data_IF_031457880749
#
_entry.id   IF_031457880749
#
_cell.length_a   1.000
_cell.length_b   1.000
_cell.length_c   1.000
_cell.angle_alpha   90.00
_cell.angle_beta   90.00
_cell.angle_gamma   90.00
#
_symmetry.space_group_name_H-M   'P 1'
#
loop_
_entity.id
_entity.type
_entity.pdbx_description
1 polymer ?
#
# COMPACT_ATOMS: atom_id res chain seq x y z
N UNK A 1 16.52 3.36 3.13
CA UNK A 1 17.39 4.46 3.29
C UNK A 1 16.91 4.94 1.60
N UNK A 2 16.95 3.84 0.20
CA UNK A 2 16.80 4.68 -1.16
C UNK A 2 15.38 5.23 -1.08
N UNK A 3 14.58 4.55 -0.67
CA UNK A 3 13.14 4.96 -0.64
C UNK A 3 12.78 6.54 0.02
N UNK A 4 13.42 6.86 1.34
CA UNK A 4 13.64 7.90 2.36
C UNK A 4 14.33 9.09 1.45
N UNK A 5 15.54 8.32 0.55
CA UNK A 5 16.17 9.67 -0.51
C UNK A 5 15.26 9.86 -1.56
N UNK A 6 15.04 8.85 -2.21
CA UNK A 6 14.22 9.28 -3.36
C UNK A 6 12.95 10.29 -3.02
N UNK A 7 12.33 10.25 -1.72
CA UNK A 7 11.10 11.11 -0.97
C UNK A 7 11.52 11.98 -0.88
N UNK A 8 12.97 12.39 -0.29
CA UNK A 8 13.43 13.58 0.29
C UNK A 8 13.51 14.46 -0.91
N UNK A 9 14.60 13.81 -2.06
CA UNK A 9 15.15 14.33 -3.23
C UNK A 9 13.90 14.88 -4.07
N UNK A 10 12.65 14.07 -4.19
CA UNK A 10 11.79 14.34 -4.83
C UNK A 10 10.71 15.81 -4.25
N UNK A 11 10.66 15.95 -2.76
CA UNK A 11 9.57 16.63 -1.98
C UNK A 11 10.72 17.64 -2.25
N UNK A 12 12.38 18.37 -2.35
CA UNK A 12 13.12 18.78 -1.98
C UNK A 12 13.23 19.71 -3.27
N UNK A 13 13.34 18.78 -4.67
CA UNK A 13 13.22 19.51 -5.86
C UNK A 13 11.85 19.27 -6.91
N UNK A 14 10.88 18.67 -6.26
CA UNK A 14 9.30 18.59 -6.83
C UNK A 14 8.46 19.04 -6.36
N UNK A 15 9.08 19.50 -4.99
CA UNK A 15 7.70 20.39 -3.82
C UNK A 15 6.59 19.15 -3.56
N UNK A 16 6.13 19.96 -3.05
CA UNK A 16 4.54 19.19 -2.34
C UNK A 16 3.77 19.48 -2.81
N UNK A 17 3.13 18.34 -3.81
CA UNK A 17 1.90 18.86 -4.79
C UNK A 17 0.21 18.28 -4.45
N UNK A 18 -0.49 18.91 -4.24
CA UNK A 18 -2.11 18.25 -4.00
C UNK A 18 -2.37 17.86 -5.76
N UNK A 19 -3.11 16.67 -5.71
CA UNK A 19 -4.02 16.55 -6.83
C UNK A 19 -5.15 17.31 -6.58
N UNK A 20 -6.01 18.22 -7.29
CA UNK A 20 -7.36 18.70 -8.01
C UNK A 20 -8.31 17.45 -7.65
N UNK A 21 -9.60 17.27 -7.24
CA UNK A 21 -10.79 16.46 -6.73
C UNK A 21 -9.89 14.55 -5.62
N UNK A 22 -8.53 15.17 -5.16
CA UNK A 22 -8.12 14.50 -4.52
C UNK A 22 -7.44 12.71 -5.07
N UNK A 23 -6.74 12.38 -4.42
CA UNK A 23 -5.40 11.62 -4.99
C UNK A 23 -6.23 10.29 -5.27
N UNK A 24 -7.85 10.07 -5.28
CA UNK A 24 -8.51 9.14 -6.33
C UNK A 24 -8.32 9.30 -7.57
N UNK A 25 -8.18 10.44 -7.91
CA UNK A 25 -7.95 11.45 -9.06
C UNK A 25 -7.62 10.21 -10.06
N UNK A 26 -6.26 10.38 -9.51
CA UNK A 26 -5.04 9.74 -10.27
C UNK A 26 -4.96 8.19 -10.64
N UNK A 27 -5.55 7.15 -9.64
CA UNK A 27 -6.05 5.94 -10.18
C UNK A 27 -7.18 5.94 -11.10
N UNK A 28 -8.02 6.66 -11.01
CA UNK A 28 -9.28 7.09 -12.08
C UNK A 28 -8.61 7.48 -13.63
N UNK A 29 -7.72 7.91 -13.69
CA UNK A 29 -6.71 8.78 -14.62
C UNK A 29 -6.38 7.56 -15.47
N UNK A 30 -5.77 6.76 -14.48
CA UNK A 30 -5.14 5.53 -15.22
C UNK A 30 -5.54 4.97 -15.44
N UNK A 31 -7.14 4.26 -14.90
CA UNK A 31 -7.83 3.21 -15.31
C UNK A 31 -8.47 3.66 -16.68
N UNK A 32 -8.49 4.57 -16.71
CA UNK A 32 -9.28 5.56 -18.12
C UNK A 32 -8.33 5.64 -19.42
N UNK A 33 -7.11 5.96 -18.76
CA UNK A 33 -5.79 5.79 -20.06
C UNK A 33 -5.85 4.44 -20.36
N UNK A 34 -5.93 3.13 -19.73
CA UNK A 34 -5.75 1.56 -19.87
C UNK A 34 -7.66 1.14 -20.66
N UNK A 35 -8.27 1.57 -20.26
CA UNK A 35 -9.48 1.50 -21.39
C UNK A 35 -9.35 2.00 -22.60
N UNK A 36 -9.07 3.27 -22.75
CA UNK A 36 -8.66 4.07 -24.01
C UNK A 36 -7.71 3.20 -24.93
N UNK A 37 -7.03 2.67 -23.94
CA UNK A 37 -5.85 1.98 -25.23
C UNK A 37 -6.32 0.50 -25.45
N UNK A 38 -7.88 0.47 -25.50
CA UNK A 38 -8.14 -0.94 -25.55
C UNK A 38 -8.22 -2.34 -24.14
N UNK A 39 -7.76 -1.68 -23.48
CA UNK A 39 -7.78 -2.71 -21.96
C UNK A 39 -9.16 -2.99 -21.80
N UNK A 40 -8.97 -4.24 -21.35
CA UNK A 40 -10.11 -4.59 -20.06
C UNK A 40 -9.98 -4.34 -18.63
N UNK A 41 -11.05 -3.63 -17.79
CA UNK A 41 -11.07 -3.91 -16.34
C UNK A 41 -12.30 -4.49 -16.30
N UNK A 42 -12.24 -5.87 -15.54
CA UNK A 42 -13.33 -6.12 -14.68
C UNK A 42 -13.24 -6.18 -12.99
N UNK A 43 -14.65 -5.48 -12.89
CA UNK A 43 -14.80 -5.40 -11.42
C UNK A 43 -15.36 -6.15 -10.89
N UNK A 44 -15.35 -6.57 -9.18
CA UNK A 44 -15.79 -7.60 -8.87
C UNK A 44 -15.54 -9.19 -9.16
N UNK A 45 -14.19 -8.91 -9.61
CA UNK A 45 -13.44 -10.30 -10.01
C UNK A 45 -12.73 -10.24 -9.11
N UNK A 46 -13.12 -11.37 -7.90
CA UNK A 46 -12.10 -11.53 -6.79
C UNK A 46 -11.00 -13.32 -7.27
N UNK A 47 -10.10 -12.75 -7.43
CA UNK A 47 -8.87 -13.87 -8.11
C UNK A 47 -8.72 -14.76 -6.46
N UNK A 48 -8.72 -16.12 -6.81
CA UNK A 48 -8.87 -16.84 -5.81
C UNK A 48 -7.84 -17.88 -5.93
N UNK A 49 -7.18 -17.98 -7.45
CA UNK A 49 -5.84 -18.77 -7.45
C UNK A 49 -5.44 -18.17 -8.74
N UNK A 50 -3.76 -18.76 -9.18
CA UNK A 50 -3.37 -18.60 -10.50
C UNK A 50 -3.01 -20.07 -10.74
N UNK A 51 -3.77 -20.17 -11.81
CA UNK A 51 -3.20 -21.40 -12.80
C UNK A 51 -2.18 -21.65 -13.22
N UNK A 52 -1.40 -23.09 -12.84
CA UNK A 52 -0.43 -23.31 -13.39
C UNK A 52 -0.22 -24.66 -14.29
N UNK A 53 0.28 -24.45 -15.74
CA UNK A 53 0.85 -25.38 -16.25
C UNK A 53 2.13 -25.92 -16.72
N UNK A 54 2.44 -27.47 -16.14
CA UNK A 54 3.99 -27.78 -16.61
C UNK A 54 5.00 -26.76 -15.73
N UNK A 55 4.09 -25.85 -14.59
CA UNK A 55 5.10 -24.88 -14.00
C UNK A 55 5.41 -23.66 -14.39
N UNK A 56 4.54 -23.79 -15.02
CA UNK A 56 4.28 -22.00 -15.78
C UNK A 56 3.08 -21.44 -15.64
N UNK A 57 3.37 -20.25 -15.21
CA UNK A 57 1.69 -19.15 -15.17
C UNK A 57 0.71 -19.17 -16.51
N UNK A 58 -0.56 -20.09 -16.25
CA UNK A 58 -1.25 -19.78 -17.08
C UNK A 58 -2.50 -19.55 -17.59
N UNK A 59 -3.41 -18.82 -16.29
CA UNK A 59 -3.81 -17.98 -16.21
C UNK A 59 -4.37 -17.73 -14.65
N UNK A 60 -5.64 -17.42 -14.90
CA UNK A 60 -6.15 -16.98 -13.01
C UNK A 60 -7.73 -17.77 -12.91
N UNK A 61 -8.14 -17.99 -11.72
CA UNK A 61 -9.26 -18.31 -11.37
C UNK A 61 -10.07 -17.11 -10.40
N UNK A 62 -11.30 -16.89 -10.52
CA UNK A 62 -12.02 -16.30 -10.01
C UNK A 62 -12.83 -17.09 -9.32
N UNK A 63 -13.36 -16.23 -7.96
CA UNK A 63 -14.15 -16.86 -6.51
C UNK A 63 -15.77 -17.12 -7.07
N UNK A 64 -15.87 -16.77 -8.49
CA UNK A 64 -17.30 -17.19 -8.95
C UNK A 64 -17.06 -18.62 -9.82
N UNK A 65 -16.02 -19.08 -10.19
CA UNK A 65 -16.05 -19.77 -10.86
C UNK A 65 -15.25 -19.85 -12.54
N UNK A 66 -14.96 -18.37 -12.71
CA UNK A 66 -14.43 -17.87 -13.84
C UNK A 66 -12.70 -18.54 -14.03
N UNK A 67 -12.70 -18.62 -15.43
CA UNK A 67 -11.24 -18.69 -15.14
C UNK A 67 -10.91 -17.11 -16.53
N UNK A 68 -9.62 -17.17 -16.47
CA UNK A 68 -9.18 -16.18 -17.41
C UNK A 68 -7.72 -16.60 -17.74
N UNK A 69 -7.66 -17.43 -18.95
CA UNK A 69 -6.03 -18.24 -19.41
C UNK A 69 -5.56 -16.40 -19.86
N UNK A 70 -3.95 -16.43 -19.63
CA UNK A 70 -2.72 -15.78 -20.04
C UNK A 70 -1.60 -16.42 -20.02
N UNK A 71 -0.72 -15.71 -21.15
CA UNK A 71 0.05 -16.29 -21.06
C UNK A 71 1.55 -15.44 -19.92
N UNK A 72 0.68 -14.57 -19.64
CA UNK A 72 1.55 -13.58 -18.51
C UNK A 72 0.90 -13.09 -18.23
N UNK A 73 1.03 -13.60 -16.46
CA UNK A 73 0.39 -12.99 -15.00
C UNK A 73 1.01 -11.45 -14.43
N UNK A 74 0.39 -10.96 -14.22
CA UNK A 74 1.10 -9.40 -13.55
C UNK A 74 0.43 -10.11 -11.79
N UNK A 75 0.47 -10.07 -10.79
CA UNK A 75 0.04 -10.02 -9.35
C UNK A 75 0.51 -8.63 -8.66
N UNK A 76 -0.32 -7.73 -8.36
CA UNK A 76 0.10 -6.39 -7.40
C UNK A 76 -0.63 -6.58 -6.36
N UNK A 77 -1.19 -8.15 -5.87
CA UNK A 77 -1.38 -8.80 -4.47
C UNK A 77 0.08 -8.53 -4.17
N UNK A 78 -0.33 -8.58 -2.92
CA UNK A 78 1.51 -8.39 -2.31
C UNK A 78 2.29 -10.00 -2.31
N UNK A 79 3.46 -9.76 -2.11
CA UNK A 79 4.02 -11.51 -2.39
C UNK A 79 4.04 -12.18 -1.51
N UNK A 80 3.76 -12.10 -0.39
CA UNK A 80 3.15 -13.00 0.58
C UNK A 80 1.36 -13.66 0.06
N UNK A 81 0.61 -12.65 -0.27
CA UNK A 81 -0.86 -12.88 -0.75
C UNK A 81 -0.45 -14.18 -2.18
N UNK A 82 0.27 -13.78 -3.21
CA UNK A 82 0.83 -14.43 -4.25
C UNK A 82 1.26 -15.73 -3.97
N UNK A 83 2.06 -15.49 -3.10
CA UNK A 83 3.16 -16.92 -2.73
C UNK A 83 2.28 -17.87 -1.69
N UNK A 84 1.05 -17.51 -0.54
CA UNK A 84 0.94 -17.91 0.34
C UNK A 84 -0.83 -18.12 0.19
N UNK A 85 -1.40 -17.53 -0.94
CA UNK A 85 -2.93 -17.30 -1.02
C UNK A 85 -3.45 -18.20 -2.26
N UNK A 86 -2.34 -17.35 -3.18
CA UNK A 86 -2.87 -17.62 -4.42
C UNK A 86 -2.23 -18.44 -5.68
N UNK A 87 -0.94 -18.80 -5.16
CA UNK A 87 -0.05 -20.30 -5.71
C UNK A 87 -0.81 -21.33 -4.60
N UNK A 88 -1.77 -22.54 -4.97
CA UNK A 88 -1.52 -23.76 -4.18
C UNK A 88 -0.20 -24.86 -4.57
N UNK A 89 0.30 -24.69 -3.36
CA UNK A 89 1.76 -25.46 -3.47
C UNK A 89 2.06 -25.57 -1.29
N UNK A 90 2.76 -26.66 -1.82
CA UNK A 90 3.34 -27.20 -0.54
C UNK A 90 4.75 -26.08 -0.04
N UNK A 91 5.25 -26.03 -1.42
CA UNK A 91 6.65 -25.44 -1.30
C UNK A 91 6.97 -23.95 -1.70
N UNK A 92 7.46 -23.21 -1.05
CA UNK A 92 7.48 -21.88 -1.28
C UNK A 92 8.69 -22.09 -2.46
N UNK A 93 8.58 -20.56 -2.93
CA UNK A 93 10.26 -20.41 -3.87
C UNK A 93 10.97 -19.95 -3.09
N UNK A 94 12.66 -20.51 -3.32
CA UNK A 94 13.83 -20.10 -2.32
C UNK A 94 13.60 -18.48 -1.84
N UNK A 95 13.92 -18.20 -3.34
CA UNK A 95 13.78 -16.44 -3.19
C UNK A 95 12.87 -15.65 -2.51
N UNK A 96 11.44 -16.38 -2.37
CA UNK A 96 10.26 -15.59 -1.58
C UNK A 96 10.43 -16.29 -0.03
N UNK A 97 11.31 -17.30 0.43
CA UNK A 97 11.54 -17.90 1.75
C UNK A 97 12.41 -16.69 1.96
N UNK A 98 13.37 -16.31 0.78
CA UNK A 98 14.64 -15.26 1.92
C UNK A 98 14.37 -14.26 1.99
N UNK A 99 13.50 -13.80 1.04
CA UNK A 99 12.72 -12.48 1.30
C UNK A 99 11.79 -12.67 2.50
N UNK A 100 11.10 -13.48 2.92
CA UNK A 100 10.16 -13.43 4.04
C UNK A 100 11.39 -13.54 5.29
N UNK A 101 12.82 -14.53 5.55
CA UNK A 101 13.22 -14.56 6.40
C UNK A 101 14.29 -13.22 6.63
N UNK A 102 14.06 -12.00 5.13
CA UNK A 102 14.72 -10.57 5.49
C UNK A 102 13.48 -9.20 5.86
N UNK A 103 12.57 -9.23 5.58
CA UNK A 103 11.51 -8.53 5.78
C UNK A 103 10.28 -9.44 6.60
N UNK A 104 9.68 -8.49 7.46
CA UNK A 104 8.33 -9.06 8.04
C UNK A 104 7.22 -7.90 7.04
N UNK A 105 5.82 -8.13 7.23
CA UNK A 105 4.44 -7.34 7.39
C UNK A 105 5.23 -6.07 7.94
N UNK A 106 5.03 -4.49 7.62
CA UNK A 106 4.80 -3.97 8.32
C UNK A 106 3.53 -3.57 9.22
N UNK A 107 3.32 -3.03 9.93
CA UNK A 107 1.99 -2.74 10.85
C UNK A 107 0.92 -1.88 10.04
N UNK A 108 -0.38 -2.35 10.46
CA UNK A 108 -1.41 -1.51 9.29
C UNK A 108 -1.35 -0.32 10.03
N UNK A 109 -2.46 0.74 10.08
CA UNK A 109 -3.04 1.97 10.46
C UNK A 109 -4.73 1.60 10.92
N UNK A 110 -4.91 2.55 11.94
CA UNK A 110 -6.24 2.66 12.14
C UNK A 110 -6.01 4.41 11.40
N UNK A 111 -7.55 4.29 10.66
CA UNK A 111 -7.86 5.73 9.76
C UNK A 111 -9.15 6.41 10.33
N UNK A 112 -9.51 7.51 10.60
CA UNK A 112 -10.85 8.29 11.24
C UNK A 112 -11.00 8.92 9.63
N UNK A 113 -11.72 9.38 9.46
CA UNK A 113 -12.30 10.11 8.53
C UNK A 113 -13.57 10.66 8.76
N UNK A 114 -13.38 12.10 8.95
CA UNK A 114 -14.51 13.01 9.50
C UNK A 114 -14.48 14.18 8.55
N UNK A 115 -15.77 14.56 8.52
CA UNK A 115 -16.12 15.86 8.40
C UNK A 115 -16.91 16.52 9.35
N UNK A 116 -16.23 18.19 9.41
CA UNK A 116 -16.39 19.10 10.57
C UNK A 116 -16.79 20.13 10.04
N UNK A 117 -17.12 21.02 10.90
CA UNK A 117 -17.60 22.77 10.46
C UNK A 117 -16.43 23.27 10.30
N UNK A 118 -16.60 24.28 9.31
CA UNK A 118 -15.39 25.06 8.67
C UNK A 118 -14.80 25.70 10.03
N UNK A 119 -15.58 26.69 10.67
CA UNK A 119 -15.28 27.38 11.55
C UNK A 119 -14.21 26.58 12.82
N UNK A 120 -14.14 25.43 13.41
CA UNK A 120 -13.83 25.07 13.73
C UNK A 120 -11.92 24.41 13.90
N UNK A 121 -11.58 24.96 12.62
CA UNK A 121 -10.49 25.47 11.56
C UNK A 121 -10.07 26.74 11.86
N UNK A 122 -8.89 27.26 12.54
CA UNK A 122 -8.40 28.94 12.01
C UNK A 122 -8.18 28.90 10.78
N UNK A 123 -8.22 30.25 10.68
CA UNK A 123 -8.43 30.80 9.20
C UNK A 123 -6.50 30.07 8.56
N UNK A 124 -5.44 30.12 8.66
CA UNK A 124 -4.35 29.30 8.83
C UNK A 124 -3.24 28.30 8.93
N UNK A 125 -4.82 27.16 9.13
CA UNK A 125 -4.29 25.76 9.42
C UNK A 125 -3.71 25.17 8.25
N UNK A 126 -2.66 24.43 8.54
CA UNK A 126 -1.84 23.93 7.97
C UNK A 126 -2.32 22.77 6.71
N UNK A 127 -2.07 22.07 5.66
CA UNK A 127 -3.28 21.43 4.97
C UNK A 127 -2.82 19.65 5.96
N UNK A 128 -0.93 19.90 6.27
CA UNK A 128 -0.62 18.41 6.92
C UNK A 128 -0.05 18.69 8.57
N UNK A 129 -0.50 18.05 9.63
CA UNK A 129 -0.31 18.15 10.30
C UNK A 129 0.65 16.33 10.66
N UNK A 130 1.82 16.53 11.82
CA UNK A 130 2.42 15.29 12.52
C UNK A 130 2.33 15.88 14.21
N UNK A 131 1.72 14.84 14.76
CA UNK A 131 1.23 15.04 16.07
C UNK A 131 2.10 13.98 16.57
N UNK A 132 2.68 14.48 17.30
CA UNK A 132 3.44 13.55 18.69
C UNK A 132 3.39 13.81 19.94
N UNK A 133 2.68 13.49 20.82
CA UNK A 133 2.95 14.29 22.45
C UNK A 133 4.43 13.96 23.18
N UNK A 134 4.36 14.14 23.91
CA UNK A 134 6.05 14.70 25.00
C UNK A 134 7.27 13.51 25.12
N UNK A 135 6.96 12.46 24.22
CA UNK A 135 7.45 11.30 24.25
C UNK A 135 7.95 10.86 23.10
N UNK A 136 9.19 11.10 22.53
CA UNK A 136 9.78 10.75 21.10
C UNK A 136 9.95 9.07 20.87
N UNK A 137 9.83 8.09 22.52
CA UNK A 137 9.91 6.86 22.33
C UNK A 137 9.02 6.17 22.17
N UNK A 138 7.98 6.92 22.10
CA UNK A 138 6.21 6.23 21.54
C UNK A 138 6.09 6.59 19.74
N UNK A 139 7.14 7.24 19.17
CA UNK A 139 6.92 7.27 17.43
C UNK A 139 6.07 5.93 16.98
N UNK A 140 6.99 4.95 17.04
CA UNK A 140 6.46 3.59 16.82
C UNK A 140 5.21 2.89 17.51
N UNK A 141 4.95 3.20 18.48
CA UNK A 141 3.94 2.20 18.94
C UNK A 141 2.68 2.72 18.30
N UNK A 142 1.65 2.01 18.43
CA UNK A 142 0.34 1.65 18.10
C UNK A 142 -0.40 3.49 18.76
N UNK A 143 -0.87 4.23 18.07
CA UNK A 143 -1.35 5.15 18.23
C UNK A 143 -0.62 6.36 18.99
N UNK A 144 1.05 6.01 18.90
CA UNK A 144 1.40 6.70 19.40
C UNK A 144 1.83 8.23 19.05
N UNK A 145 1.90 8.29 17.82
CA UNK A 145 1.71 9.44 16.37
C UNK A 145 0.82 9.71 16.30
N UNK A 146 -0.15 10.55 15.40
CA UNK A 146 -0.59 10.85 14.47
C UNK A 146 -0.70 11.71 13.47
N UNK A 147 -0.94 11.14 12.35
CA UNK A 147 -0.99 12.04 10.67
C UNK A 147 -2.25 12.67 10.98
N UNK A 148 -2.64 13.90 10.66
CA UNK A 148 -3.80 14.68 9.83
C UNK A 148 -3.52 15.37 8.61
N UNK A 149 -4.40 14.90 7.65
CA UNK A 149 -4.44 16.17 6.68
C UNK A 149 -5.79 16.31 6.34
N UNK A 150 -5.64 17.45 6.20
CA UNK A 150 -7.05 18.54 5.59
C UNK A 150 -7.23 19.33 4.17
N UNK A 151 -7.32 18.13 3.51
CA UNK A 151 -6.76 18.59 2.38
C UNK A 151 -8.04 19.18 1.64
N UNK A 152 -9.10 19.63 2.11
CA UNK A 152 -10.29 20.62 1.86
C UNK A 152 -9.05 22.57 2.37
N UNK A 153 -8.54 22.37 2.86
CA UNK A 153 -7.09 23.86 3.16
C UNK A 153 -6.69 23.88 1.51
N UNK A 154 -6.63 23.07 0.58
CA UNK A 154 -6.10 23.38 -0.63
C UNK A 154 -7.08 22.60 -1.51
N UNK A 155 -8.39 22.86 -1.81
CA UNK A 155 -9.07 22.12 -2.67
C UNK A 155 -10.36 22.34 -2.03
N UNK A 156 -10.88 23.52 -2.15
CA UNK A 156 -12.72 23.15 -0.92
C UNK A 156 -13.82 22.21 -1.84
N UNK A 157 -13.74 21.90 -3.22
CA UNK A 157 -14.33 21.28 -3.77
C UNK A 157 -14.51 19.81 -3.34
N UNK A 158 -13.95 18.99 -2.32
CA UNK A 158 -13.77 17.96 -1.73
C UNK A 158 -14.79 17.72 -0.67
N UNK A 159 -15.43 18.96 -0.07
CA UNK A 159 -16.40 18.57 0.91
C UNK A 159 -17.83 20.36 0.18
N UNK A 160 -19.07 19.85 1.43
CA UNK A 160 -19.87 20.72 1.09
C UNK A 160 -19.55 22.38 1.38
N UNK A 161 -20.11 23.43 1.44
CA UNK A 161 -19.72 24.71 1.47
C UNK A 161 -19.72 24.86 3.67
N UNK A 162 -19.01 25.18 3.98
CA UNK A 162 -18.58 25.68 5.04
C UNK A 162 -18.05 24.31 5.93
N UNK A 163 -17.72 23.13 5.55
CA UNK A 163 -17.45 22.06 6.34
C UNK A 163 -15.91 22.19 5.40
N UNK A 164 -14.91 21.17 6.46
CA UNK A 164 -13.87 20.96 5.86
C UNK A 164 -13.86 19.01 6.26
N UNK A 165 -12.75 18.23 5.18
CA UNK A 165 -12.51 16.60 5.67
C UNK A 165 -11.14 16.67 6.12
N UNK A 166 -11.26 15.72 7.73
CA UNK A 166 -9.94 15.50 7.74
C UNK A 166 -10.48 13.63 8.21
N UNK A 167 -8.79 13.73 7.08
CA UNK A 167 -7.96 12.26 7.08
C UNK A 167 -7.11 12.22 8.28
N UNK A 168 -7.21 11.34 9.31
CA UNK A 168 -6.38 10.81 10.18
C UNK A 168 -5.69 9.53 10.35
N UNK A 169 -4.38 9.50 10.47
CA UNK A 169 -4.20 8.06 10.51
C UNK A 169 -3.26 7.99 11.65
N UNK A 170 -3.02 6.46 12.36
CA UNK A 170 -2.34 6.45 12.95
C UNK A 170 -1.66 5.30 13.25
N UNK A 171 -0.47 4.52 13.62
CA UNK A 171 -0.09 2.90 13.21
C UNK A 171 -0.52 2.00 14.19
N UNK A 172 -1.10 1.09 13.45
CA UNK A 172 -1.98 0.33 14.60
C UNK A 172 -1.98 -1.52 13.99
N UNK A 173 -1.39 -1.97 14.66
CA UNK A 173 -1.01 -3.80 14.98
C UNK A 173 -2.59 -4.44 14.60
N UNK A 174 -2.50 -5.41 13.61
CA UNK A 174 -3.61 -6.31 13.65
C UNK A 174 -3.75 -7.06 14.20
N UNK A 175 -3.24 -7.27 15.20
CA UNK A 175 -3.13 -8.12 16.57
C UNK A 175 -4.12 -8.17 17.88
N UNK A 176 -3.86 -6.14 17.69
CA UNK A 176 -5.06 -5.67 18.96
C UNK A 176 -6.25 -5.57 18.46
N UNK A 177 -6.94 -6.02 17.32
CA UNK A 177 -8.55 -6.32 16.56
C UNK A 177 -8.68 -7.47 16.46
N UNK A 178 -7.85 -8.44 16.29
CA UNK A 178 -8.36 -10.18 16.62
C UNK A 178 -8.90 -10.33 17.39
N UNK A 179 -9.62 -11.53 17.65
CA UNK A 179 -10.60 -12.12 18.79
C UNK A 179 -11.98 -10.97 19.62
N UNK A 180 -11.77 -10.01 18.79
CA UNK A 180 -12.73 -9.33 19.23
C UNK A 180 -14.19 -8.95 18.82
N UNK A 181 -15.17 -10.41 19.79
CA UNK A 181 -16.77 -9.80 19.09
C UNK A 181 -17.11 -8.44 18.60
N UNK A 182 -17.84 -8.55 17.71
CA UNK A 182 -18.46 -7.26 16.71
C UNK A 182 -18.61 -6.26 17.80
N UNK A 183 -19.23 -6.03 18.67
CA UNK A 183 -19.54 -5.07 19.66
C UNK A 183 -18.81 -4.38 20.54
N UNK A 184 -17.55 -5.51 20.83
CA UNK A 184 -16.16 -4.71 21.04
C UNK A 184 -15.49 -3.93 20.26
N UNK A 185 -15.50 -4.74 19.52
CA UNK A 185 -14.30 -4.45 18.29
C UNK A 185 -15.09 -3.01 17.69
N UNK A 186 -16.61 -2.74 17.91
CA UNK A 186 -17.16 -1.09 16.86
C UNK A 186 -16.84 0.03 18.50
N UNK A 187 -16.84 -0.86 19.93
CA UNK A 187 -16.80 0.19 20.99
C UNK A 187 -15.26 0.53 21.22
N UNK A 188 -14.00 -0.29 20.66
CA UNK A 188 -12.88 -0.45 20.76
C UNK A 188 -12.30 0.77 19.77
N UNK A 189 -12.94 0.95 18.51
CA UNK A 189 -12.92 2.01 17.87
C UNK A 189 -13.47 3.05 17.95
N UNK A 190 -14.39 3.22 18.54
CA UNK A 190 -15.07 4.55 18.62
C UNK A 190 -13.81 4.84 20.20
N UNK A 191 -13.59 4.67 21.12
CA UNK A 191 -12.61 4.80 22.20
C UNK A 191 -11.53 5.44 21.36
N UNK A 192 -10.98 4.36 20.63
CA UNK A 192 -9.53 5.01 20.02
C UNK A 192 -9.87 6.58 19.38
N UNK A 193 -11.07 6.12 18.51
CA UNK A 193 -11.33 7.82 18.11
C UNK A 193 -10.96 8.82 18.85
N UNK A 194 -12.34 8.11 20.24
CA UNK A 194 -12.17 9.28 20.86
C UNK A 194 -10.98 9.86 21.48
N UNK A 195 -10.07 9.03 21.81
CA UNK A 195 -8.74 9.02 22.37
C UNK A 195 -7.63 9.95 21.45
N UNK A 196 -7.74 10.01 20.42
CA UNK A 196 -7.13 10.66 19.44
C UNK A 196 -7.93 12.07 18.91
N UNK A 197 -9.41 12.07 19.30
CA UNK A 197 -9.58 13.42 18.89
C UNK A 197 -9.70 14.33 20.19
N UNK A 198 -9.29 13.53 21.24
CA UNK A 198 -9.17 14.56 22.51
C UNK A 198 -7.26 15.02 22.51
N UNK A 199 -6.91 14.13 21.75
CA UNK A 199 -5.27 14.50 21.43
C UNK A 199 -5.20 16.03 20.39
N UNK A 200 -6.12 16.00 19.50
CA UNK A 200 -6.24 16.75 18.22
C UNK A 200 -6.60 18.49 19.05
N UNK A 201 -7.80 17.83 19.75
CA UNK A 201 -8.47 19.19 20.49
C UNK A 201 -7.56 20.55 21.08
N UNK A 202 -6.70 20.01 21.11
CA UNK A 202 -5.51 20.98 21.76
C UNK A 202 -4.80 21.84 20.63
N UNK A 203 -5.23 21.12 19.15
CA UNK A 203 -4.69 21.68 17.92
C UNK A 203 -6.16 23.16 17.55
N UNK A 204 -7.24 22.12 17.81
CA UNK A 204 -8.35 22.48 17.12
C UNK A 204 -9.58 22.73 18.17
N UNK A 205 -9.67 23.95 19.41
CA UNK A 205 -10.48 23.78 20.32
C UNK A 205 -11.73 23.54 19.77
N UNK A 206 -12.58 22.70 20.66
CA UNK A 206 -14.07 22.50 19.96
C UNK A 206 -14.50 21.40 18.68
N UNK A 207 -13.05 20.76 18.57
CA UNK A 207 -12.97 19.58 17.38
C UNK A 207 -14.36 18.41 17.61
N UNK A 208 -14.39 18.30 18.60
CA UNK A 208 -15.35 16.99 18.83
C UNK A 208 -17.05 17.72 18.80
N UNK A 209 -17.39 18.84 19.14
CA UNK A 209 -18.85 19.46 18.49
C UNK A 209 -18.67 19.70 17.57
N UNK A 210 -17.60 19.61 16.58
CA UNK A 210 -17.69 20.19 14.86
C UNK A 210 -18.37 18.76 14.37
N UNK A 211 -17.86 17.75 14.63
CA UNK A 211 -18.19 16.82 13.71
C UNK A 211 -19.39 16.34 13.23
N UNK A 212 -19.72 16.38 11.80
CA UNK A 212 -21.00 15.79 11.37
C UNK A 212 -21.52 14.74 10.90
N UNK A 213 -19.75 14.21 10.71
CA UNK A 213 -19.72 12.55 10.12
C UNK A 213 -18.19 12.37 10.57
N UNK A 214 -18.08 10.87 11.31
CA UNK A 214 -16.81 10.00 11.45
C UNK A 214 -17.00 8.46 11.39
N UNK A 215 -16.32 8.17 10.47
CA UNK A 215 -15.65 6.64 10.29
C UNK A 215 -14.97 6.14 10.66
N UNK A 216 -14.44 5.17 11.23
CA UNK A 216 -13.50 4.76 11.38
C UNK A 216 -12.54 3.36 11.02
N UNK A 217 -11.92 3.21 10.09
CA UNK A 217 -11.16 2.40 9.47
C UNK A 217 -9.75 1.81 10.83
N UNK A 218 -9.85 0.33 11.16
CA UNK A 218 -9.34 -0.44 11.57
C UNK A 218 -8.12 -1.14 10.77
N UNK A 219 -7.21 -1.95 10.82
CA UNK A 219 -6.63 -2.76 10.52
C UNK A 219 -7.55 -4.35 9.69
N UNK A 220 -7.88 -4.15 10.34
CA UNK A 220 -9.06 -5.48 9.15
C UNK A 220 -10.04 -4.42 8.47
N UNK A 221 -10.74 -3.74 8.39
CA UNK A 221 -10.74 -2.74 7.12
C UNK A 221 -10.15 -2.43 6.59
N UNK A 222 -8.92 -2.04 6.36
CA UNK A 222 -7.68 -2.61 5.16
C UNK A 222 -7.68 -3.69 4.61
N UNK A 223 -7.05 -4.69 5.79
CA UNK A 223 -7.29 -5.84 5.01
C UNK A 223 -8.23 -6.67 4.35
N UNK A 224 -9.80 -5.94 4.51
CA UNK A 224 -10.88 -6.27 3.77
C UNK A 224 -11.48 -5.24 2.49
N UNK A 225 -10.71 -4.14 2.54
CA UNK A 225 -10.90 -3.11 1.24
C UNK A 225 -9.78 -3.58 0.28
N UNK A 226 -8.12 -3.35 0.82
CA UNK A 226 -7.16 -3.79 0.36
C UNK A 226 -7.11 -4.79 -0.04
N UNK A 227 -7.56 -6.16 0.18
CA UNK A 227 -7.39 -7.22 0.04
C UNK A 227 -5.95 -7.95 0.20
N UNK A 228 -5.24 -7.57 1.59
CA UNK A 228 -3.93 -7.21 1.96
C UNK A 228 -3.61 -7.99 3.28
N UNK A 229 -2.91 -9.49 3.16
CA UNK A 229 -2.94 -9.88 4.26
C UNK A 229 -2.07 -8.52 5.49
N UNK A 230 -3.29 -9.12 6.48
CA UNK A 230 -3.39 -8.44 7.81
C UNK A 230 -3.47 -6.86 7.70
N UNK A 231 -3.67 -6.03 6.18
CA UNK A 231 -3.99 -4.94 6.32
C UNK A 231 -2.79 -3.89 6.27
N UNK A 232 -1.56 -4.47 5.87
CA UNK A 232 -0.54 -4.53 6.11
C UNK A 232 -0.10 -3.32 4.89
N UNK A 233 0.93 -2.43 5.29
CA UNK A 233 1.47 -1.58 4.21
C UNK A 233 2.78 -1.62 3.49
N UNK A 234 3.05 -3.06 3.40
CA UNK A 234 4.71 -3.45 2.59
C UNK A 234 5.07 -4.01 3.64
N UNK A 235 6.73 -4.15 2.99
CA UNK A 235 7.94 -4.71 3.46
C UNK A 235 8.30 -4.36 4.55
N UNK A 236 8.87 -4.43 6.09
CA UNK A 236 9.82 -3.92 6.92
C UNK A 236 10.99 -4.53 7.02
N UNK A 237 12.29 -4.51 6.70
CA UNK A 237 13.76 -5.12 7.18
C UNK A 237 13.45 -5.28 8.45
N UNK A 238 13.97 -6.85 9.10
CA UNK A 238 13.73 -7.57 9.95
C UNK A 238 15.02 -6.65 11.41
N UNK A 239 15.78 -6.07 10.44
CA UNK A 239 17.25 -5.89 10.42
C UNK A 239 18.24 -4.71 9.92
N UNK A 240 18.78 -3.36 10.50
CA UNK A 240 19.38 -2.62 9.43
C UNK A 240 19.66 -3.08 8.39
N UNK A 241 18.67 -2.96 7.18
CA UNK A 241 19.35 -3.99 5.53
C UNK A 241 21.14 -3.25 5.17
N UNK A 242 22.01 -4.19 4.72
CA UNK A 242 23.17 -4.12 4.59
C UNK A 242 23.43 -3.43 3.07
N UNK A 243 22.33 -3.24 2.65
CA UNK A 243 22.07 -3.06 0.64
C UNK A 243 20.85 -3.08 0.28
N UNK A 244 20.17 -2.84 -0.71
CA UNK A 244 18.98 -3.26 -1.38
C UNK A 244 19.03 -4.13 -2.03
N UNK A 245 19.91 -5.42 -1.66
CA UNK A 245 19.22 -6.55 -2.68
C UNK A 245 18.29 -7.62 -2.17
N UNK A 246 18.38 -7.30 -0.89
CA UNK A 246 17.21 -8.58 -0.51
C UNK A 246 15.88 -7.95 -0.95
N UNK A 247 15.31 -7.21 -1.74
CA UNK A 247 14.08 -6.45 -1.88
C UNK A 247 14.15 -7.25 -3.39
N UNK A 248 13.43 -7.84 -3.11
CA UNK A 248 12.92 -8.67 -4.86
C UNK A 248 12.45 -7.98 -5.84
N UNK A 249 12.80 -8.19 -6.92
CA UNK A 249 12.66 -7.05 -8.22
C UNK A 249 10.96 -8.11 -8.43
N UNK A 250 10.43 -7.47 -9.61
CA UNK A 250 9.23 -7.92 -10.55
C UNK A 250 9.26 -8.83 -11.06
N UNK A 251 10.07 -9.73 -11.34
CA UNK A 251 10.36 -10.94 -11.72
C UNK A 251 10.14 -12.29 -10.42
N UNK A 252 9.79 -13.45 -10.88
CA UNK A 252 10.00 -14.46 -9.79
C UNK A 252 10.39 -15.67 -10.42
N UNK A 253 10.24 -17.21 -9.60
CA UNK A 253 10.96 -18.17 -10.19
C UNK A 253 9.77 -18.84 -11.11
N UNK A 254 9.15 -18.80 -11.12
CA UNK A 254 7.45 -19.13 -12.28
C UNK A 254 7.56 -18.60 -13.27
N UNK A 255 7.98 -19.01 -14.52
CA UNK A 255 7.46 -18.43 -15.65
C UNK A 255 6.48 -18.06 -15.73
N UNK A 256 6.48 -16.55 -17.02
CA UNK A 256 5.11 -16.03 -17.01
C UNK A 256 4.54 -15.63 -16.06
N UNK A 257 4.88 -15.39 -14.45
CA UNK A 257 4.46 -14.60 -13.48
C UNK A 257 5.27 -13.56 -13.06
N UNK A 258 4.86 -13.01 -12.46
CA UNK A 258 5.27 -10.96 -12.39
C UNK A 258 4.92 -10.98 -11.34
N UNK A 259 5.21 -10.35 -10.07
CA UNK A 259 4.86 -9.72 -9.36
C UNK A 259 4.94 -7.49 -9.66
N UNK A 260 4.17 -6.91 -8.66
CA UNK A 260 4.63 -5.81 -8.92
C UNK A 260 4.04 -4.89 -7.49
N UNK A 261 4.01 -3.48 -7.28
CA UNK A 261 3.64 -2.85 -6.45
C UNK A 261 4.59 -2.76 -4.87
N UNK A 262 3.98 -2.26 -3.95
CA UNK A 262 5.00 -2.20 -2.43
C UNK A 262 5.78 -3.27 -1.94
N UNK A 263 5.73 -4.67 -2.20
CA UNK A 263 6.14 -5.73 -1.98
C UNK A 263 7.35 -6.08 -3.43
N UNK A 264 7.90 -5.36 -4.11
CA UNK A 264 8.74 -5.13 -5.40
C UNK A 264 9.99 -4.32 -4.72
N UNK A 265 10.93 -4.67 -5.39
CA UNK A 265 11.67 -2.62 -5.16
C UNK A 265 10.88 -1.89 -5.86
N UNK A 266 11.12 -0.70 -5.74
CA UNK A 266 12.05 0.02 -5.07
C UNK A 266 11.15 0.12 -3.67
N UNK A 267 10.16 -0.53 -2.92
CA UNK A 267 8.88 -0.77 -1.82
C UNK A 267 8.00 0.22 -2.03
N UNK A 268 7.99 0.34 -0.64
CA UNK A 268 7.01 1.13 -0.66
C UNK A 268 6.20 2.67 -0.50
N UNK A 269 4.99 3.19 -0.87
CA UNK A 269 5.17 4.77 -1.28
C UNK A 269 4.66 4.76 -2.48
N UNK A 270 3.85 6.07 -2.86
CA UNK A 270 3.72 5.97 -4.34
C UNK A 270 4.02 6.02 -5.22
N UNK A 271 5.49 6.55 -5.42
CA UNK A 271 6.52 7.06 -6.25
C UNK A 271 7.08 5.75 -5.90
N UNK A 272 7.65 4.64 -5.72
CA UNK A 272 8.40 3.70 -5.54
C UNK A 272 7.23 2.32 -6.17
N UNK A 273 5.82 2.70 -5.53
CA UNK A 273 5.66 1.76 -6.49
C UNK A 273 4.97 1.84 -8.08
N UNK A 274 5.00 3.67 -8.18
CA UNK A 274 5.03 3.34 -9.79
C UNK A 274 6.28 3.46 -10.54
N UNK A 275 7.17 3.55 -9.88
CA UNK A 275 8.82 2.94 -10.11
C UNK A 275 8.73 1.30 -10.58
N UNK A 276 8.48 0.85 -9.77
CA UNK A 276 7.96 -0.91 -9.88
C UNK A 276 6.74 -1.33 -10.74
N UNK A 277 5.98 0.07 -11.19
CA UNK A 277 4.85 -0.57 -12.28
C UNK A 277 5.59 -0.10 -13.38
N UNK A 278 6.72 0.79 -13.68
CA UNK A 278 7.57 0.92 -15.17
C UNK A 278 8.11 -0.01 -15.08
N UNK A 279 9.63 -0.78 -14.11
CA UNK A 279 10.34 -1.49 -14.34
C UNK A 279 9.35 -2.94 -14.33
N UNK A 280 8.27 -3.42 -13.75
CA UNK A 280 7.47 -4.41 -14.22
C UNK A 280 6.88 -4.43 -16.06
N UNK A 281 6.37 -3.15 -15.64
CA UNK A 281 5.81 -3.23 -17.69
C UNK A 281 7.11 -3.49 -18.94
N UNK A 282 8.33 -2.64 -18.58
CA UNK A 282 9.59 -3.14 -19.48
C UNK A 282 9.80 -4.51 -19.29
N UNK A 283 9.69 -4.97 -18.07
CA UNK A 283 10.86 -6.51 -17.92
C UNK A 283 9.61 -7.68 -18.61
N UNK A 284 8.13 -7.22 -18.42
CA UNK A 284 7.23 -7.91 -19.09
C UNK A 284 7.00 -7.62 -20.96
N UNK A 285 7.66 -6.43 -21.46
CA UNK A 285 7.68 -6.23 -22.78
C UNK A 285 8.91 -6.67 -22.90
N UNK A 286 10.41 -6.94 -22.46
CA UNK A 286 11.10 -7.53 -22.76
C UNK A 286 10.83 -9.01 -23.04
N UNK A 287 10.36 -9.54 -22.13
CA UNK A 287 10.40 -11.19 -22.04
C UNK A 287 9.32 -11.67 -23.50
N UNK A 288 8.33 -11.03 -23.49
CA UNK A 288 7.10 -11.39 -24.70
C UNK A 288 7.93 -10.76 -26.22
N UNK A 289 8.89 -9.96 -25.86
CA UNK A 289 9.64 -9.58 -27.31
C UNK A 289 8.94 -8.21 -28.02
N UNK A 290 8.64 -7.59 -27.22
CA UNK A 290 8.40 -6.08 -27.53
C UNK A 290 9.40 -4.83 -27.52
N UNK A 291 10.00 -5.31 -26.94
CA UNK A 291 11.34 -3.95 -26.25
C UNK A 291 12.56 -5.09 -26.26
N UNK A 292 13.75 -4.80 -26.40
CA UNK A 292 14.71 -4.91 -26.89
C UNK A 292 15.25 -5.73 -25.59
N UNK A 293 16.05 -6.50 -25.55
CA UNK A 293 16.72 -7.56 -24.61
C UNK A 293 18.10 -7.84 -24.84
N UNK A 294 18.87 -8.11 -23.85
CA UNK A 294 19.86 -9.18 -24.16
C UNK A 294 20.03 -10.40 -23.09
N UNK A 295 19.37 -11.67 -23.49
CA UNK A 295 18.80 -12.64 -22.71
C UNK A 295 20.70 -13.53 -22.30
N UNK A 296 21.49 -13.14 -22.84
CA UNK A 296 22.92 -13.40 -22.02
C UNK A 296 23.21 -12.30 -20.52
N UNK A 297 23.19 -10.94 -20.95
CA UNK A 297 23.30 -10.08 -19.47
C UNK A 297 21.82 -10.33 -18.33
N UNK A 298 20.87 -10.72 -19.02
CA UNK A 298 19.54 -11.15 -18.41
C UNK A 298 19.86 -12.40 -17.43
N UNK A 299 20.10 -12.94 -17.97
CA UNK A 299 20.27 -14.55 -17.57
C UNK A 299 21.85 -14.02 -16.10
N UNK A 300 22.45 -13.54 -16.80
CA UNK A 300 23.80 -13.39 -15.57
C UNK A 300 23.70 -12.01 -14.67
N UNK A 301 22.77 -11.22 -15.05
CA UNK A 301 22.17 -10.41 -14.08
C UNK A 301 21.12 -11.16 -12.99
N UNK A 302 20.72 -11.31 -13.67
CA UNK A 302 19.29 -11.79 -12.56
C UNK A 302 19.94 -13.58 -11.66
N UNK A 303 20.92 -14.11 -12.30
CA UNK A 303 21.72 -15.30 -11.31
C UNK A 303 22.47 -14.02 -9.86
N UNK A 304 23.19 -13.37 -10.90
CA UNK A 304 23.65 -12.34 -9.40
C UNK A 304 23.17 -11.97 -9.06
N UNK A 305 22.06 -11.60 -8.87
CA UNK A 305 20.92 -11.08 -7.73
C UNK A 305 20.62 -11.72 -7.07
N UNK A 306 20.15 -12.98 -7.74
CA UNK A 306 19.25 -13.91 -7.34
C UNK A 306 20.22 -14.54 -6.20
N UNK A 307 21.76 -14.53 -6.33
CA UNK A 307 22.95 -15.34 -5.71
C UNK A 307 23.41 -14.50 -4.37
N UNK A 308 23.09 -12.77 -4.54
CA UNK A 308 23.48 -11.99 -4.20
C UNK A 308 21.99 -11.48 -2.89
N UNK A 309 20.76 -12.13 -3.11
CA UNK A 309 19.98 -11.83 -2.30
C UNK A 309 20.23 -13.24 -0.98
N UNK A 310 21.02 -14.57 -1.02
CA UNK A 310 21.24 -15.42 -0.35
C UNK A 310 22.13 -15.12 0.77
N UNK A 311 22.77 -13.67 0.33
CA UNK A 311 23.85 -13.71 1.54
C UNK A 311 23.42 -12.25 2.37
N UNK A 312 22.18 -11.89 1.78
CA UNK A 312 21.57 -10.77 2.85
C UNK A 312 20.41 -11.36 3.78
#
# INVERSE_FOLDING_TARGET
>A
MINASMVLCERHFGGINYPVGGVGGIAKSLANGLVNQGSKIVYKANVTSIILEHGKAAGVRLSDGREFLAKTIISNATRWDTFGKLLEGENLPKDEESFQKVYVKAPSFLSIHMGVKAEVLPPDTDCHHFVLEDDWARLEDSYGSIFLSIPTVLDSSLAPEGRHILHIFTTSSIEDWEGLPRKEYEAKKDRVADEIIGRLEKLFPGLRSSIDFMEVGSPKTHRRFLARDNGTYGPMPRRTPKGLLGMPFNTTSIDGLYCVGDSCFPGQGVIAVAFSGVMCAHRVAADIGLERRSPLLDAALLRLLSWLRTLA
#
